data_IF_417167741056
#
_entry.id   IF_417167741056
#
_cell.length_a   1.000
_cell.length_b   1.000
_cell.length_c   1.000
_cell.angle_alpha   90.00
_cell.angle_beta   90.00
_cell.angle_gamma   90.00
#
_symmetry.space_group_name_H-M   'P 1'
#
loop_
_entity.id
_entity.type
_entity.pdbx_description
1 polymer ?
#
# COMPACT_ATOMS: atom_id res chain seq x y z
N UNK A 1 -13.41 9.29 88.06
CA UNK A 1 -13.80 7.92 86.69
C UNK A 1 -13.12 8.43 86.13
N UNK A 2 -12.09 8.24 84.87
CA UNK A 2 -11.56 8.98 83.45
C UNK A 2 -12.56 8.75 82.03
N UNK A 3 -12.22 10.12 81.81
CA UNK A 3 -11.55 9.97 80.10
C UNK A 3 -11.78 11.38 79.52
N UNK A 4 -10.74 12.06 78.86
CA UNK A 4 -10.70 13.29 78.26
C UNK A 4 -11.29 12.59 76.38
N UNK A 5 -10.83 14.17 76.01
CA UNK A 5 -11.06 14.44 75.08
C UNK A 5 -11.41 15.65 74.19
N UNK A 6 -11.30 17.15 74.19
CA UNK A 6 -10.48 17.38 73.07
C UNK A 6 -11.10 18.30 72.38
N UNK A 7 -10.88 19.50 72.05
CA UNK A 7 -11.39 20.91 70.83
C UNK A 7 -10.98 20.18 69.62
N UNK A 8 -11.26 20.45 68.57
CA UNK A 8 -10.83 20.54 67.46
C UNK A 8 -11.60 21.66 66.37
N UNK A 9 -10.83 23.00 66.25
CA UNK A 9 -11.71 23.59 65.24
C UNK A 9 -11.64 23.47 63.86
N UNK A 10 -12.96 23.23 62.97
CA UNK A 10 -12.68 22.77 61.40
C UNK A 10 -12.04 24.27 60.82
N UNK A 11 -10.85 23.76 60.10
CA UNK A 11 -10.36 24.30 59.00
C UNK A 11 -10.40 24.74 57.85
N UNK A 12 -11.23 25.39 57.33
CA UNK A 12 -11.56 25.65 55.76
C UNK A 12 -10.71 25.56 54.75
N UNK A 13 -9.90 24.52 54.18
CA UNK A 13 -9.52 24.58 53.20
C UNK A 13 -10.06 25.05 51.34
N UNK A 14 -9.36 26.32 51.51
CA UNK A 14 -9.92 27.00 49.88
C UNK A 14 -9.26 26.17 49.14
N UNK A 15 -9.49 24.99 48.06
CA UNK A 15 -8.94 24.77 46.90
C UNK A 15 -8.92 25.28 45.48
N UNK A 16 -7.96 25.85 45.44
CA UNK A 16 -7.72 26.87 44.05
C UNK A 16 -7.50 26.23 42.92
N UNK A 17 -8.76 25.76 42.11
CA UNK A 17 -8.33 24.73 40.68
C UNK A 17 -7.44 25.46 39.57
N UNK A 18 -6.15 25.28 39.34
CA UNK A 18 -5.52 25.57 38.41
C UNK A 18 -6.06 24.95 37.22
N UNK A 19 -7.02 25.73 36.24
CA UNK A 19 -7.41 25.02 34.87
C UNK A 19 -6.23 25.18 33.93
N UNK A 20 -5.33 24.31 33.84
CA UNK A 20 -4.36 24.18 33.04
C UNK A 20 -5.19 24.28 31.50
N UNK A 21 -5.24 25.00 30.82
CA UNK A 21 -5.62 25.35 29.31
C UNK A 21 -4.53 24.30 28.62
N UNK A 22 -4.83 22.85 28.38
CA UNK A 22 -3.97 22.28 27.23
C UNK A 22 -4.51 22.75 26.18
N UNK A 23 -3.78 23.42 25.18
CA UNK A 23 -3.66 24.17 24.14
C UNK A 23 -3.56 23.17 23.10
N UNK A 24 -4.14 21.83 22.68
CA UNK A 24 -3.53 20.83 21.37
C UNK A 24 -3.25 21.95 20.33
N UNK A 25 -2.07 22.18 20.10
CA UNK A 25 -2.06 22.90 18.62
C UNK A 25 -1.99 21.99 17.30
N UNK A 26 -3.45 21.79 16.91
CA UNK A 26 -2.73 21.27 15.70
C UNK A 26 -2.06 21.63 14.85
N UNK A 27 -0.92 21.54 15.02
CA UNK A 27 0.03 21.55 13.59
C UNK A 27 -0.98 21.21 12.29
N UNK A 28 -0.85 22.49 12.12
CA UNK A 28 -1.57 22.85 10.47
C UNK A 28 0.21 22.02 9.74
N UNK A 29 -0.61 20.71 8.85
CA UNK A 29 0.82 20.43 7.75
C UNK A 29 0.70 21.45 7.10
N UNK A 30 1.46 22.28 7.02
CA UNK A 30 2.08 23.31 5.57
C UNK A 30 2.01 22.34 4.26
N UNK A 31 1.46 23.30 3.55
CA UNK A 31 1.85 22.47 2.00
C UNK A 31 2.94 22.30 1.87
N UNK A 32 3.35 21.10 1.92
CA UNK A 32 5.13 21.16 1.52
C UNK A 32 5.13 21.26 -0.03
N UNK A 33 6.02 22.49 -0.15
CA UNK A 33 6.05 23.26 -1.65
C UNK A 33 7.34 22.23 -2.38
N UNK A 34 7.35 20.90 -2.94
CA UNK A 34 8.15 20.47 -3.66
C UNK A 34 8.23 21.13 -4.47
N UNK A 35 9.68 21.96 -4.86
CA UNK A 35 10.43 22.57 -5.40
C UNK A 35 11.02 21.32 -6.48
N UNK A 36 10.47 20.27 -6.95
CA UNK A 36 10.70 19.51 -8.06
C UNK A 36 10.57 20.21 -9.17
N UNK A 37 10.79 20.81 -10.52
CA UNK A 37 10.18 20.77 -11.92
C UNK A 37 9.70 19.38 -12.76
N UNK A 38 9.71 18.48 -11.64
CA UNK A 38 9.16 16.83 -12.57
C UNK A 38 7.46 16.40 -11.80
N UNK A 39 7.31 15.60 -12.66
CA UNK A 39 6.24 15.03 -12.06
C UNK A 39 6.44 13.70 -11.12
N UNK A 40 5.73 13.18 -10.17
CA UNK A 40 5.86 12.24 -9.80
C UNK A 40 4.60 10.91 -9.97
N UNK A 41 5.97 9.61 -10.65
CA UNK A 41 5.24 8.84 -11.12
C UNK A 41 4.63 7.13 -10.50
N UNK A 42 3.08 7.54 -10.28
CA UNK A 42 2.73 6.36 -9.60
C UNK A 42 2.56 4.89 -10.91
N UNK A 43 3.03 4.20 -10.53
CA UNK A 43 2.81 2.80 -11.53
C UNK A 43 1.72 1.90 -10.56
N UNK A 44 0.27 1.63 -10.72
CA UNK A 44 -0.12 0.84 -9.81
C UNK A 44 -0.63 -0.38 -11.01
N UNK A 45 -0.17 -1.72 -10.39
CA UNK A 45 -0.40 -3.04 -10.76
C UNK A 45 -0.75 -4.46 -10.20
N UNK A 46 -0.95 -5.38 -10.79
CA UNK A 46 -1.28 -6.45 -10.38
C UNK A 46 -2.99 -6.77 -10.40
N UNK A 47 -3.49 -7.78 -9.54
CA UNK A 47 -4.63 -8.81 -10.24
C UNK A 47 -5.69 -8.23 -9.05
N UNK A 48 -6.95 -8.42 -9.77
CA UNK A 48 -8.34 -8.45 -8.97
C UNK A 48 -8.68 -7.41 -8.00
N UNK A 49 -7.92 -7.49 -6.76
CA UNK A 49 -8.20 -6.16 -5.91
C UNK A 49 -7.46 -5.29 -6.65
N UNK A 50 -6.22 -5.32 -6.88
CA UNK A 50 -5.44 -3.92 -7.95
C UNK A 50 -6.87 -3.83 -9.21
N UNK A 51 -7.33 -4.34 -9.98
CA UNK A 51 -8.74 -4.33 -10.92
C UNK A 51 -9.66 -3.37 -10.33
N UNK A 52 -10.11 -3.86 -8.96
CA UNK A 52 -11.31 -3.31 -7.64
C UNK A 52 -10.94 -2.36 -7.30
N UNK A 53 -9.59 -1.79 -7.36
CA UNK A 53 -9.01 -0.73 -6.42
C UNK A 53 -9.94 0.69 -6.97
N UNK A 54 -9.66 0.87 -8.06
CA UNK A 54 -10.40 2.08 -8.75
C UNK A 54 -9.59 3.56 -8.35
N UNK A 55 -8.61 3.69 -8.90
CA UNK A 55 -7.54 4.73 -7.92
C UNK A 55 -8.77 6.27 -7.86
N UNK A 56 -9.45 6.74 -9.05
CA UNK A 56 -9.93 8.00 -8.83
C UNK A 56 -11.21 8.00 -7.42
N UNK A 57 -11.35 6.52 -6.93
CA UNK A 57 -12.33 7.07 -5.88
C UNK A 57 -11.91 7.38 -4.42
N UNK A 58 -10.58 7.40 -4.47
CA UNK A 58 -9.38 7.56 -3.19
C UNK A 58 -8.09 8.31 -3.51
N UNK A 59 -7.57 6.86 -4.06
CA UNK A 59 -6.06 7.32 -4.31
C UNK A 59 -5.53 8.62 -5.31
N UNK A 60 -6.07 8.68 -6.35
CA UNK A 60 -5.96 10.13 -6.97
C UNK A 60 -6.27 10.85 -6.39
N UNK A 61 -7.01 11.31 -5.88
CA UNK A 61 -7.75 12.79 -4.91
C UNK A 61 -6.16 13.15 -3.60
N UNK A 62 -6.05 11.68 -3.14
CA UNK A 62 -5.08 12.20 -1.92
C UNK A 62 -4.19 12.21 -2.43
N UNK A 63 -3.35 11.88 -3.31
CA UNK A 63 -2.07 12.17 -4.35
C UNK A 63 -2.18 13.83 -4.89
N UNK A 64 -3.13 13.73 -5.67
CA UNK A 64 -3.18 15.23 -6.31
C UNK A 64 -3.33 16.54 -5.32
N UNK A 65 -4.27 16.09 -4.36
CA UNK A 65 -4.24 16.89 -3.23
C UNK A 65 -3.09 17.32 -2.33
N UNK A 66 -1.94 16.63 -2.11
CA UNK A 66 -0.77 16.47 -1.67
C UNK A 66 0.35 17.20 -2.38
N UNK A 67 0.54 16.18 -3.68
CA UNK A 67 1.20 16.78 -4.58
C UNK A 67 0.81 17.94 -6.06
N UNK A 68 -0.20 18.28 -5.57
CA UNK A 68 -0.80 19.31 -7.34
C UNK A 68 -0.82 18.51 -8.06
N UNK A 69 -2.12 18.85 -9.10
CA UNK A 69 -2.74 18.60 -9.92
C UNK A 69 -1.79 17.62 -11.04
N UNK A 70 -1.51 19.07 -11.61
CA UNK A 70 -0.50 19.21 -12.53
C UNK A 70 1.50 18.00 -12.52
N UNK A 71 1.74 17.72 -11.08
CA UNK A 71 2.44 17.26 -10.67
C UNK A 71 2.72 15.72 -10.73
N UNK A 72 1.52 15.06 -11.22
CA UNK A 72 1.10 13.47 -10.91
C UNK A 72 1.05 12.72 -12.35
N UNK A 73 1.54 11.86 -12.46
CA UNK A 73 0.87 10.95 -13.43
C UNK A 73 0.75 9.77 -13.13
N UNK A 74 -0.47 9.12 -13.01
CA UNK A 74 -1.02 7.86 -12.50
C UNK A 74 -1.15 6.75 -13.81
N UNK A 75 -0.68 5.69 -13.60
CA UNK A 75 -0.86 4.61 -14.47
C UNK A 75 -1.14 3.44 -13.94
N UNK A 76 -2.52 2.78 -14.09
CA UNK A 76 -2.88 2.03 -13.87
C UNK A 76 -3.22 0.72 -15.13
N UNK A 77 -2.81 -0.21 -14.65
CA UNK A 77 -2.53 -1.97 -15.27
C UNK A 77 -3.07 -2.87 -14.44
N UNK A 78 -3.84 -3.59 -14.70
CA UNK A 78 -4.07 -4.96 -13.96
C UNK A 78 -5.31 -5.91 -14.57
N UNK A 79 -5.11 -7.26 -14.47
CA UNK A 79 -5.73 -8.10 -14.58
C UNK A 79 -6.33 -9.52 -13.73
N UNK A 80 -8.07 -9.61 -13.68
CA UNK A 80 -7.96 -10.73 -12.80
C UNK A 80 -7.71 -11.76 -12.86
N UNK A 81 -7.45 -12.61 -11.82
CA UNK A 81 -7.29 -13.61 -11.73
C UNK A 81 -5.76 -14.50 -12.60
N UNK A 82 -4.91 -13.30 -12.65
CA UNK A 82 -3.37 -13.96 -13.12
C UNK A 82 -2.42 -14.33 -12.18
N UNK A 83 -1.12 -14.84 -11.97
CA UNK A 83 0.11 -15.03 -11.43
C UNK A 83 0.92 -14.02 -11.92
N UNK A 84 2.05 -14.13 -10.98
CA UNK A 84 2.87 -13.09 -11.26
C UNK A 84 3.63 -13.39 -12.49
N UNK A 85 4.41 -14.85 -12.68
CA UNK A 85 4.82 -14.97 -13.81
C UNK A 85 4.38 -13.89 -14.89
N UNK A 86 3.32 -13.38 -15.58
CA UNK A 86 2.66 -12.54 -16.28
C UNK A 86 3.13 -11.08 -16.48
N UNK A 87 3.68 -10.61 -15.17
CA UNK A 87 4.55 -9.28 -14.58
C UNK A 87 6.02 -9.93 -15.24
N UNK A 88 6.69 -10.76 -14.66
CA UNK A 88 8.24 -10.83 -14.57
C UNK A 88 8.97 -11.79 -16.20
N UNK A 89 8.76 -11.56 -16.91
CA UNK A 89 9.79 -11.96 -18.23
C UNK A 89 10.37 -13.21 -17.84
N UNK A 90 11.49 -12.91 -17.01
CA UNK A 90 12.43 -13.96 -16.95
C UNK A 90 11.80 -14.77 -15.53
N UNK A 91 10.70 -14.74 -15.15
CA UNK A 91 9.96 -15.98 -14.45
C UNK A 91 10.29 -17.11 -14.57
N UNK A 92 10.83 -17.80 -13.30
CA UNK A 92 11.14 -19.49 -13.62
C UNK A 92 10.04 -20.53 -12.89
N UNK A 93 9.43 -21.46 -12.86
CA UNK A 93 8.84 -22.93 -12.03
C UNK A 93 10.28 -22.73 -11.30
N UNK A 94 10.46 -23.77 -9.90
CA UNK A 94 11.28 -24.27 -9.14
C UNK A 94 12.22 -25.65 -10.43
N UNK A 95 11.12 -26.09 -11.34
CA UNK A 95 12.12 -26.93 -12.57
C UNK A 95 12.20 -25.70 -13.64
N UNK A 96 12.56 -25.12 -13.26
CA UNK A 96 13.12 -24.11 -14.63
C UNK A 96 12.07 -23.76 -15.73
N UNK A 97 10.76 -24.03 -15.80
CA UNK A 97 10.32 -23.67 -16.81
C UNK A 97 9.72 -22.56 -17.22
N UNK A 98 9.90 -22.10 -18.76
CA UNK A 98 9.61 -20.86 -19.29
C UNK A 98 8.11 -21.05 -20.08
N UNK A 99 6.99 -19.63 -19.91
CA UNK A 99 5.74 -20.36 -20.49
C UNK A 99 6.04 -18.90 -21.77
N UNK A 100 4.87 -18.99 -22.72
CA UNK A 100 4.89 -17.39 -23.57
C UNK A 100 4.41 -16.56 -22.96
N UNK A 101 3.57 -17.21 -22.05
CA UNK A 101 2.54 -15.94 -21.50
C UNK A 101 3.12 -14.98 -20.89
N UNK A 102 5.05 -15.64 -20.13
CA UNK A 102 5.38 -14.85 -19.17
C UNK A 102 5.82 -13.44 -19.19
N UNK A 103 5.61 -12.17 -18.85
CA UNK A 103 5.79 -11.04 -18.88
C UNK A 103 4.92 -10.41 -19.68
N UNK A 104 3.84 -10.74 -20.02
CA UNK A 104 2.84 -9.89 -21.59
C UNK A 104 1.88 -8.53 -21.15
N UNK A 105 1.49 -9.28 -19.69
CA UNK A 105 1.11 -8.15 -19.13
C UNK A 105 1.84 -7.10 -18.48
N UNK A 106 3.24 -6.99 -18.17
CA UNK A 106 4.34 -6.60 -18.17
C UNK A 106 4.44 -5.76 -19.16
N UNK A 107 4.54 -6.05 -20.52
CA UNK A 107 4.88 -5.44 -21.64
C UNK A 107 3.77 -4.38 -21.62
N UNK A 108 2.13 -4.76 -21.78
CA UNK A 108 1.19 -4.21 -21.52
C UNK A 108 0.62 -2.58 -20.82
N UNK A 109 1.65 -3.49 -19.26
CA UNK A 109 1.72 -2.41 -18.51
C UNK A 109 2.59 -0.72 -18.50
N UNK A 110 4.15 -1.51 -19.61
CA UNK A 110 5.44 -0.51 -19.83
C UNK A 110 4.88 0.15 -21.25
N UNK A 111 4.41 -0.45 -22.41
CA UNK A 111 3.38 0.12 -23.00
C UNK A 111 2.61 1.64 -22.95
N UNK A 112 1.72 1.53 -21.37
CA UNK A 112 1.00 2.51 -20.85
C UNK A 112 1.59 3.65 -20.32
N UNK A 113 2.89 3.13 -19.24
CA UNK A 113 3.65 4.04 -18.58
C UNK A 113 4.25 4.39 -19.95
N UNK A 114 5.31 3.73 -20.70
CA UNK A 114 5.97 4.60 -21.26
C UNK A 114 5.07 5.63 -22.30
N UNK A 115 4.37 5.54 -22.73
CA UNK A 115 3.57 6.54 -23.02
C UNK A 115 2.86 7.69 -22.49
N UNK A 116 2.53 8.11 -20.98
CA UNK A 116 2.16 8.86 -20.14
C UNK A 116 3.54 9.72 -19.67
N UNK A 117 4.61 9.15 -19.85
CA UNK A 117 6.00 9.54 -19.22
C UNK A 117 6.56 10.52 -20.71
N UNK A 118 6.20 10.16 -21.89
CA UNK A 118 7.00 10.79 -22.65
C UNK A 118 7.09 12.13 -23.07
N UNK A 119 8.34 12.84 -23.23
CA UNK A 119 8.67 14.11 -22.64
C UNK A 119 8.78 15.22 -21.71
N UNK A 120 8.52 14.07 -20.33
CA UNK A 120 8.07 14.32 -18.81
C UNK A 120 9.27 14.17 -18.32
N UNK A 121 9.60 15.09 -17.40
CA UNK A 121 10.64 15.14 -16.28
C UNK A 121 10.01 14.57 -15.77
N UNK A 122 10.75 13.48 -14.64
CA UNK A 122 9.93 12.39 -13.72
C UNK A 122 10.79 12.65 -12.68
N UNK A 123 10.34 13.38 -11.15
CA UNK A 123 11.32 13.75 -10.50
C UNK A 123 10.91 12.51 -9.27
N UNK A 124 10.62 11.51 -8.97
CA UNK A 124 10.31 10.22 -8.42
C UNK A 124 8.66 9.00 -9.28
N UNK A 125 9.36 7.86 -8.99
CA UNK A 125 8.71 6.74 -9.15
C UNK A 125 7.98 6.21 -8.15
N UNK A 126 6.56 5.81 -7.65
CA UNK A 126 6.15 4.71 -6.89
C UNK A 126 5.40 3.73 -7.38
N UNK A 127 5.80 2.60 -7.42
CA UNK A 127 5.82 1.48 -8.15
C UNK A 127 4.56 0.43 -6.51
N UNK A 128 3.22 0.24 -7.19
CA UNK A 128 2.22 -0.07 -6.26
C UNK A 128 1.65 -1.10 -6.54
N UNK A 129 1.56 -2.06 -5.54
CA UNK A 129 1.51 -3.99 -6.49
C UNK A 129 0.75 -4.23 -5.43
N UNK A 130 -0.52 -5.22 -5.92
CA UNK A 130 -1.73 -5.83 -5.19
C UNK A 130 -1.92 -6.61 -5.82
N UNK A 131 -1.08 -8.32 -5.63
CA UNK A 131 -1.10 -9.55 -6.20
C UNK A 131 -1.02 -10.58 -5.12
N UNK A 132 -1.12 -11.75 -5.05
CA UNK A 132 -0.49 -13.30 -4.89
C UNK A 132 -1.79 -13.81 -5.04
N UNK A 133 -2.95 -13.98 -5.03
CA UNK A 133 -4.08 -14.51 -4.77
C UNK A 133 -3.83 -15.77 -5.83
N UNK A 134 -3.92 -15.81 -6.86
CA UNK A 134 -3.66 -16.66 -8.14
C UNK A 134 -2.46 -17.42 -7.78
N UNK A 135 -1.33 -17.14 -7.32
CA UNK A 135 -0.11 -17.89 -6.69
C UNK A 135 -0.15 -18.22 -5.34
N UNK A 136 -1.39 -18.05 -4.54
CA UNK A 136 -1.53 -18.77 -3.41
C UNK A 136 -2.06 -19.88 -3.72
N UNK A 137 -3.74 -19.61 -4.66
CA UNK A 137 -4.33 -20.71 -4.98
C UNK A 137 -3.45 -21.71 -6.07
N UNK A 138 -2.33 -21.55 -6.71
CA UNK A 138 -1.29 -22.50 -7.57
C UNK A 138 -0.49 -23.06 -6.49
N UNK A 139 -0.38 -23.26 -5.62
CA UNK A 139 0.63 -23.42 -4.62
C UNK A 139 1.92 -22.56 -4.90
N UNK A 140 2.10 -21.72 -5.37
CA UNK A 140 3.68 -20.93 -6.13
C UNK A 140 4.20 -20.09 -4.71
N UNK A 141 3.68 -20.22 -3.76
CA UNK A 141 4.12 -19.51 -2.61
C UNK A 141 5.54 -19.51 -2.29
N UNK A 142 6.53 -20.28 -2.57
CA UNK A 142 7.97 -20.83 -2.73
C UNK A 142 8.63 -19.61 -3.21
N UNK A 143 8.30 -19.59 -4.84
CA UNK A 143 9.00 -18.50 -5.44
C UNK A 143 8.67 -17.37 -5.44
N UNK A 144 7.64 -16.71 -5.12
CA UNK A 144 6.91 -15.59 -4.51
C UNK A 144 7.96 -14.39 -4.17
N UNK A 145 8.53 -14.55 -3.33
CA UNK A 145 10.03 -13.25 -2.82
C UNK A 145 10.90 -13.56 -3.95
N UNK A 146 11.06 -14.26 -4.79
CA UNK A 146 11.99 -13.92 -6.08
C UNK A 146 11.43 -13.02 -7.14
N UNK A 147 10.23 -13.96 -7.17
CA UNK A 147 9.48 -13.49 -7.87
C UNK A 147 8.90 -11.47 -8.13
N UNK A 148 8.48 -10.89 -6.93
CA UNK A 148 8.54 -9.99 -6.45
C UNK A 148 9.46 -9.00 -6.63
N UNK A 149 11.05 -9.59 -6.20
CA UNK A 149 12.53 -8.86 -6.34
C UNK A 149 12.42 -8.58 -8.11
N UNK A 150 12.44 -9.98 -8.23
CA UNK A 150 12.70 -10.15 -10.32
C UNK A 150 12.00 -8.91 -10.94
N UNK A 151 10.66 -8.77 -10.50
CA UNK A 151 9.39 -8.04 -11.32
C UNK A 151 9.92 -6.38 -10.14
N UNK A 152 10.45 -6.33 -9.50
CA UNK A 152 11.15 -5.04 -9.12
C UNK A 152 12.66 -4.33 -10.31
N UNK A 153 13.11 -5.41 -10.10
CA UNK A 153 14.30 -5.34 -10.49
C UNK A 153 14.51 -5.02 -12.05
N UNK A 154 13.38 -5.76 -12.65
CA UNK A 154 12.90 -5.28 -13.90
C UNK A 154 12.64 -4.35 -14.25
N UNK A 155 11.37 -3.68 -13.40
CA UNK A 155 10.89 -2.44 -13.77
C UNK A 155 12.10 -1.32 -13.43
N UNK A 156 12.84 -0.92 -12.46
CA UNK A 156 13.95 -0.66 -12.31
C UNK A 156 15.46 -0.58 -12.91
N UNK A 157 15.42 -1.42 -14.38
CA UNK A 157 15.86 -1.72 -15.36
C UNK A 157 15.41 -0.90 -16.21
N UNK A 158 14.65 -0.91 -16.88
CA UNK A 158 13.60 -0.73 -18.09
C UNK A 158 12.99 0.78 -18.10
N UNK A 159 13.33 1.61 -16.80
CA UNK A 159 12.67 2.48 -16.73
C UNK A 159 14.33 3.46 -15.86
N UNK A 160 15.42 2.68 -15.85
CA UNK A 160 17.06 3.58 -15.45
C UNK A 160 16.75 4.12 -14.30
N UNK A 161 16.08 3.57 -13.38
CA UNK A 161 16.10 4.00 -11.94
C UNK A 161 16.24 3.02 -11.05
N UNK A 162 17.04 3.64 -10.10
CA UNK A 162 18.08 2.67 -8.68
C UNK A 162 16.78 2.92 -7.17
N UNK A 163 16.48 4.13 -7.86
CA UNK A 163 15.38 4.78 -6.30
C UNK A 163 13.89 4.61 -6.66
N UNK A 164 13.14 3.62 -7.20
CA UNK A 164 12.00 3.40 -7.37
C UNK A 164 11.53 2.83 -5.47
N UNK A 165 10.12 3.77 -5.61
CA UNK A 165 9.56 3.10 -3.97
C UNK A 165 8.69 2.43 -4.42
N UNK A 166 8.80 1.27 -3.69
CA UNK A 166 7.73 -0.24 -3.86
C UNK A 166 6.82 -0.10 -2.58
N UNK A 167 5.23 -0.13 -3.08
CA UNK A 167 4.47 -0.30 -1.96
C UNK A 167 3.78 -1.52 -2.08
N UNK A 168 3.84 -2.89 -1.41
CA UNK A 168 2.92 -3.58 -1.23
C UNK A 168 1.66 -3.99 -0.44
N UNK A 169 0.23 -4.00 -1.47
CA UNK A 169 -0.39 -4.80 -0.57
C UNK A 169 -0.16 -6.16 -0.30
N UNK A 170 -0.28 -6.62 1.19
CA UNK A 170 -0.44 -7.65 1.76
C UNK A 170 -1.67 -8.53 1.35
N UNK A 171 -1.89 -9.60 1.16
CA UNK A 171 -2.86 -10.64 0.90
C UNK A 171 -3.91 -10.15 2.16
N UNK A 172 -5.52 -10.09 2.08
CA UNK A 172 -5.67 -10.33 3.28
C UNK A 172 -6.14 -11.52 4.11
N UNK A 173 -6.58 -11.23 5.17
CA UNK A 173 -7.18 -12.24 6.25
C UNK A 173 -8.02 -13.69 5.75
N UNK A 174 -8.28 -13.55 4.12
CA UNK A 174 -9.26 -14.37 3.80
C UNK A 174 -9.24 -16.09 3.96
N UNK A 175 -7.73 -16.70 3.99
CA UNK A 175 -7.83 -17.78 4.23
C UNK A 175 -6.52 -18.18 4.70
N UNK A 176 -6.51 -17.86 6.45
CA UNK A 176 -4.68 -17.81 7.51
C UNK A 176 -5.12 -19.39 7.39
N UNK A 177 -6.03 -20.36 7.29
CA UNK A 177 -5.81 -21.56 7.76
C UNK A 177 -5.15 -22.20 6.41
N UNK A 178 -4.88 -21.73 5.34
CA UNK A 178 -4.37 -22.20 4.09
C UNK A 178 -5.65 -23.28 3.53
N UNK A 179 -7.04 -23.29 4.14
CA UNK A 179 -7.73 -24.78 3.60
C UNK A 179 -8.09 -24.93 1.96
N UNK A 180 -8.29 -22.84 1.71
CA UNK A 180 -8.71 -23.28 0.25
C UNK A 180 -7.73 -22.42 -0.88
N UNK A 181 -6.31 -21.67 -0.61
CA UNK A 181 -5.24 -21.54 -0.96
C UNK A 181 -4.52 -21.75 -0.27
N UNK A 182 -3.45 -23.26 -0.62
CA UNK A 182 -2.44 -23.70 0.09
C UNK A 182 -1.29 -22.59 0.76
N UNK A 183 -1.12 -21.79 -0.13
CA UNK A 183 -0.34 -21.32 -0.38
C UNK A 183 -0.11 -19.56 0.31
N UNK A 184 -1.62 -19.26 1.30
CA UNK A 184 -2.12 -17.74 1.30
C UNK A 184 -0.91 -17.45 2.31
N UNK A 185 -0.93 -17.67 3.32
CA UNK A 185 0.09 -17.28 4.68
C UNK A 185 1.34 -17.26 3.87
N UNK A 186 2.03 -18.33 3.02
CA UNK A 186 3.40 -18.00 2.36
C UNK A 186 3.56 -16.92 2.14
N UNK A 187 2.61 -16.73 0.96
CA UNK A 187 2.46 -15.60 0.28
C UNK A 187 2.48 -14.09 0.94
N UNK A 188 1.92 -14.08 1.53
CA UNK A 188 1.37 -12.94 2.72
C UNK A 188 2.94 -12.62 3.74
N UNK A 189 3.48 -13.50 4.26
CA UNK A 189 4.68 -13.31 4.56
C UNK A 189 5.83 -13.10 3.57
N UNK A 190 5.69 -13.40 2.31
CA UNK A 190 7.23 -13.34 1.16
C UNK A 190 6.59 -11.33 0.51
N UNK A 191 5.56 -11.05 0.71
CA UNK A 191 4.70 -10.08 0.44
C UNK A 191 5.45 -8.77 1.80
N UNK A 192 5.45 -9.02 2.74
CA UNK A 192 6.10 -8.57 4.17
C UNK A 192 7.23 -8.33 4.12
N UNK A 193 8.20 -9.84 3.72
CA UNK A 193 9.29 -9.19 3.84
C UNK A 193 10.42 -8.63 2.98
N UNK A 194 9.56 -8.62 1.95
CA UNK A 194 10.40 -8.04 0.25
C UNK A 194 10.13 -6.34 1.03
N UNK A 195 8.67 -6.13 1.11
CA UNK A 195 8.65 -4.11 1.80
C UNK A 195 9.23 -4.02 2.65
N UNK A 196 10.34 -4.81 3.98
CA UNK A 196 10.57 -4.28 4.67
C UNK A 196 12.22 -4.48 4.24
N UNK A 197 12.31 -5.09 2.85
CA UNK A 197 14.18 -5.12 3.10
C UNK A 197 15.17 -4.08 2.75
N UNK A 198 13.97 -3.11 1.84
CA UNK A 198 14.80 -2.05 1.76
C UNK A 198 14.00 -0.52 2.08
N UNK A 199 14.35 0.58 2.57
CA UNK A 199 14.01 1.78 3.38
C UNK A 199 13.51 2.56 2.35
N UNK A 200 12.95 2.30 0.90
CA UNK A 200 12.21 2.52 -0.16
C UNK A 200 11.12 1.97 -0.25
N UNK A 201 10.91 0.81 -0.20
CA UNK A 201 9.85 0.09 0.31
C UNK A 201 8.79 -0.05 1.21
N UNK A 202 7.53 -0.53 1.89
CA UNK A 202 6.61 -0.70 2.90
C UNK A 202 5.64 -1.28 2.06
N UNK A 203 4.43 -1.67 3.32
CA UNK A 203 3.13 -2.46 2.64
C UNK A 203 2.20 -1.65 3.16
N UNK A 204 0.99 -2.44 3.14
CA UNK A 204 -0.24 -1.82 3.73
C UNK A 204 -0.68 -3.12 4.04
N UNK A 205 -1.15 -2.95 5.11
CA UNK A 205 -2.41 -4.20 5.90
C UNK A 205 -3.70 -3.82 5.21
N UNK A 206 -4.37 -5.29 5.09
CA UNK A 206 -5.90 -5.30 4.27
C UNK A 206 -6.80 -6.18 4.87
N UNK A 207 -5.87 -6.74 6.27
CA UNK A 207 -7.00 -7.58 6.86
C UNK A 207 -8.49 -7.09 7.58
N UNK A 208 -8.60 -5.30 7.67
CA UNK A 208 -9.78 -5.11 7.73
C UNK A 208 -10.56 -4.49 6.45
N UNK A 209 -10.24 -4.93 4.99
CA UNK A 209 -11.01 -4.22 4.13
C UNK A 209 -12.00 -5.77 3.09
N UNK A 210 -12.07 -6.60 3.63
CA UNK A 210 -13.04 -8.26 2.82
C UNK A 210 -14.53 -7.95 4.07
N UNK A 211 -14.69 -7.00 5.02
CA UNK A 211 -16.09 -7.15 5.50
C UNK A 211 -16.67 -5.89 4.94
N UNK A 212 -18.07 -6.34 4.63
CA UNK A 212 -19.16 -5.07 4.99
C UNK A 212 -20.07 -5.50 3.51
N UNK A 213 -20.21 -4.51 3.03
CA UNK A 213 -21.13 -4.56 1.54
C UNK A 213 -20.18 -4.17 0.25
N UNK A 214 -20.10 -5.30 -0.59
CA UNK A 214 -19.32 -5.35 -2.18
C UNK A 214 -20.12 -4.50 -3.39
N UNK A 215 -18.99 -3.82 -4.44
CA UNK A 215 -19.65 -3.10 -5.35
C UNK A 215 -20.94 -3.59 -5.71
N UNK A 216 -21.40 -4.77 -6.07
CA UNK A 216 -22.45 -5.40 -6.33
C UNK A 216 -24.28 -5.13 -5.38
N UNK A 217 -23.68 -4.59 -4.12
CA UNK A 217 -24.80 -4.24 -3.00
C UNK A 217 -24.81 -5.31 -2.25
N UNK A 218 -24.28 -6.46 -2.19
CA UNK A 218 -23.73 -7.82 -1.70
C UNK A 218 -23.24 -7.97 -0.18
N UNK A 219 -23.53 -8.30 1.08
CA UNK A 219 -23.18 -8.48 2.32
C UNK A 219 -22.15 -9.55 2.11
N UNK A 220 -20.72 -9.13 2.35
CA UNK A 220 -19.73 -10.03 2.65
C UNK A 220 -19.02 -9.99 3.71
N UNK A 221 -18.71 -11.09 3.98
CA UNK A 221 -17.58 -11.19 5.33
C UNK A 221 -16.48 -12.43 4.81
N UNK A 222 -15.35 -11.55 5.68
CA UNK A 222 -14.11 -12.33 5.24
C UNK A 222 -14.15 -12.89 3.52
N UNK A 223 -14.34 -11.68 2.92
CA UNK A 223 -14.42 -12.08 1.44
C UNK A 223 -13.07 -12.18 0.72
N UNK A 224 -12.52 -13.10 -0.72
CA UNK A 224 -11.28 -12.98 -1.37
C UNK A 224 -11.09 -11.56 -1.93
N UNK A 225 -12.38 -10.50 -2.01
CA UNK A 225 -12.75 -9.25 -2.78
C UNK A 225 -12.98 -8.22 -1.47
N UNK A 226 -12.50 -6.71 -1.94
CA UNK A 226 -12.89 -6.09 -0.43
C UNK A 226 -14.08 -5.35 -0.66
N UNK A 227 -14.78 -5.10 0.39
CA UNK A 227 -15.73 -4.11 0.16
C UNK A 227 -15.57 -2.99 -0.33
N UNK A 228 -17.31 -1.79 -0.76
CA UNK A 228 -16.81 -0.94 -1.54
C UNK A 228 -16.53 -0.48 -0.85
N UNK A 229 -16.49 0.52 0.74
CA UNK A 229 -15.48 1.17 1.87
C UNK A 229 -14.13 0.36 1.95
N UNK A 230 -13.74 -0.68 1.34
CA UNK A 230 -11.98 -1.89 1.88
C UNK A 230 -11.60 -0.78 0.93
N UNK A 231 -12.07 -0.69 -0.21
CA UNK A 231 -11.06 0.02 -1.64
C UNK A 231 -10.98 1.08 -1.51
N UNK A 232 -11.79 2.28 -0.94
CA UNK A 232 -11.48 3.53 -0.40
C UNK A 232 -10.71 3.42 0.34
N UNK A 233 -10.70 2.49 1.50
CA UNK A 233 -9.92 2.39 2.45
C UNK A 233 -8.44 2.03 1.90
N UNK A 234 -8.23 1.20 1.32
CA UNK A 234 -6.87 0.51 0.64
C UNK A 234 -6.61 2.05 -0.31
N UNK A 235 -7.03 2.71 -0.97
CA UNK A 235 -6.40 3.88 -1.72
C UNK A 235 -5.90 5.05 -1.19
N UNK A 236 -6.97 5.42 -0.21
CA UNK A 236 -6.45 6.30 1.07
C UNK A 236 -4.59 5.67 1.85
N UNK A 237 -4.45 4.27 2.43
CA UNK A 237 -3.36 3.67 2.91
C UNK A 237 -2.37 3.67 1.73
N UNK A 238 -2.43 3.50 0.61
CA UNK A 238 -1.17 3.17 -0.68
C UNK A 238 -0.83 4.61 -0.61
N UNK A 239 -1.85 5.99 -0.71
CA UNK A 239 -1.27 7.24 -0.93
C UNK A 239 -0.76 7.26 0.17
N UNK A 240 -0.94 6.82 1.21
CA UNK A 240 -0.34 7.53 2.57
C UNK A 240 1.48 7.20 2.50
N UNK A 241 1.13 5.66 2.14
CA UNK A 241 2.79 5.48 2.15
C UNK A 241 3.55 5.50 1.20
N UNK A 242 3.04 6.11 -0.33
CA UNK A 242 3.65 6.31 -1.43
C UNK A 242 4.24 7.56 -1.15
N UNK A 243 3.69 8.62 -0.59
CA UNK A 243 3.50 10.36 -0.06
C UNK A 243 4.87 9.82 1.29
N UNK A 244 4.71 9.02 1.79
CA UNK A 244 5.84 9.14 3.11
C UNK A 244 6.99 8.20 2.75
N UNK A 245 7.04 7.48 1.51
CA UNK A 245 8.71 7.79 0.85
C UNK A 245 9.25 8.39 -0.20
N UNK A 246 8.14 9.21 -1.03
CA UNK A 246 8.88 10.75 -1.29
C UNK A 246 9.10 11.69 -0.41
N UNK A 247 8.58 11.85 0.79
CA UNK A 247 9.02 12.56 1.78
C UNK A 247 10.49 12.36 2.38
N UNK A 248 10.99 10.63 2.60
CA UNK A 248 12.02 10.78 2.70
C UNK A 248 13.29 10.67 1.70
N UNK A 249 12.90 10.23 0.36
CA UNK A 249 13.65 10.74 -0.56
C UNK A 249 13.75 11.48 -0.92
N UNK A 250 13.04 12.32 -0.34
CA UNK A 250 13.85 14.10 -0.62
C UNK A 250 14.58 14.66 0.62
N UNK A 251 15.17 14.19 1.59
CA UNK A 251 15.43 14.61 2.93
C UNK A 251 17.04 13.73 2.95
N UNK A 252 17.58 13.10 1.76
CA UNK A 252 18.14 12.34 1.83
C UNK A 252 19.33 12.88 0.37
#
# INVERSE_FOLDING_TARGET
MNFHISFKVAILLLFSIKLSSFIYAVEESSPFALNSNGKHLFILSGQSNMQGHRPEEAFTPSIKAALGNDKVIIVQDAMGGQPIKRWWKSWKTINGKISKSNGDLYERLMLKVRKFIKGEKINSITFIWMQGERDANMGLGQVYEDSLNGLYTQLSNDLGRKDINYVIGRLSDFDLKNSRYPHWSMIRKAQVKVAESNPRFSWVNTDDLNDGINRKGKKIKNDLHYSAKGYKILGKRFAMKALKLIKRGTNN
#
